data_IF_168649398952
#
_entry.id   IF_168649398952
#
_cell.length_a   1.000
_cell.length_b   1.000
_cell.length_c   1.000
_cell.angle_alpha   90.00
_cell.angle_beta   90.00
_cell.angle_gamma   90.00
#
_symmetry.space_group_name_H-M   'P 1'
#
loop_
_entity.id
_entity.type
_entity.pdbx_description
1 polymer ?
#
# COMPACT_ATOMS: atom_id res chain seq x y z
N UNK A 1 23.61 30.93 -18.18
CA UNK A 1 22.26 30.99 -18.53
C UNK A 1 21.79 29.70 -19.37
N UNK A 2 22.11 28.66 -18.85
CA UNK A 2 21.80 27.29 -19.33
C UNK A 2 20.49 26.65 -19.94
N UNK A 3 19.89 26.84 -21.51
CA UNK A 3 18.57 27.24 -21.86
C UNK A 3 18.31 25.71 -21.60
N UNK A 4 17.66 25.26 -20.23
CA UNK A 4 17.23 24.00 -20.30
C UNK A 4 16.09 23.39 -21.60
N UNK A 5 16.54 22.71 -22.70
CA UNK A 5 15.93 22.60 -23.68
C UNK A 5 14.72 22.31 -23.52
N UNK A 6 13.38 22.28 -23.24
CA UNK A 6 12.49 21.46 -22.78
C UNK A 6 12.35 20.06 -23.90
N UNK A 7 12.35 19.45 -23.05
CA UNK A 7 12.16 18.15 -23.38
C UNK A 7 10.87 17.98 -23.28
N UNK A 8 9.75 16.96 -24.68
CA UNK A 8 8.54 17.33 -24.73
C UNK A 8 8.49 15.47 -23.21
N UNK A 9 7.42 15.87 -22.39
CA UNK A 9 6.82 14.97 -21.33
C UNK A 9 7.00 13.52 -22.10
N UNK A 10 7.61 12.86 -21.00
CA UNK A 10 7.01 11.12 -21.89
C UNK A 10 5.73 10.46 -20.75
N UNK A 11 5.42 10.01 -21.75
CA UNK A 11 3.78 9.00 -21.50
C UNK A 11 4.42 8.00 -20.27
N UNK A 12 3.44 7.95 -19.01
CA UNK A 12 3.56 7.45 -18.33
C UNK A 12 2.35 6.70 -17.18
N UNK A 13 2.21 5.58 -16.66
CA UNK A 13 3.55 4.59 -16.29
C UNK A 13 3.74 3.79 -17.56
N UNK A 14 5.14 3.63 -17.64
CA UNK A 14 5.99 2.88 -19.07
C UNK A 14 5.05 1.61 -19.11
N UNK A 15 4.98 0.25 -19.82
CA UNK A 15 4.38 -0.80 -19.74
C UNK A 15 5.28 -1.64 -18.99
N UNK A 16 4.47 -2.36 -18.08
CA UNK A 16 5.39 -3.32 -17.29
C UNK A 16 5.11 -4.24 -18.25
N UNK A 17 6.96 -4.97 -18.28
CA UNK A 17 7.13 -6.18 -18.84
C UNK A 17 6.50 -7.61 -18.12
N UNK A 18 5.95 -8.21 -18.73
CA UNK A 18 5.67 -9.40 -17.99
C UNK A 18 6.48 -10.12 -16.66
N UNK A 19 5.85 -10.29 -15.50
CA UNK A 19 6.16 -10.98 -14.25
C UNK A 19 7.01 -9.41 -13.63
N UNK A 20 7.75 -9.44 -12.58
CA UNK A 20 8.48 -8.77 -12.12
C UNK A 20 9.56 -7.89 -12.55
N UNK A 21 9.50 -7.69 -13.88
CA UNK A 21 10.67 -6.90 -14.73
C UNK A 21 10.53 -5.76 -14.68
N UNK A 22 11.64 -4.69 -14.83
CA UNK A 22 11.46 -3.12 -15.11
C UNK A 22 11.60 -2.86 -16.32
N UNK A 23 10.65 -2.07 -16.82
CA UNK A 23 10.79 -1.37 -18.39
C UNK A 23 12.19 -1.02 -18.43
N UNK A 24 12.75 -1.09 -19.38
CA UNK A 24 14.20 -0.84 -20.02
C UNK A 24 14.92 0.81 -20.01
N UNK A 25 13.50 2.06 -20.11
CA UNK A 25 13.82 2.59 -20.38
C UNK A 25 14.08 3.43 -18.84
N UNK A 26 13.58 2.50 -17.79
CA UNK A 26 14.15 3.16 -16.55
C UNK A 26 15.48 3.05 -16.44
N UNK A 27 16.62 2.45 -17.28
CA UNK A 27 17.74 2.33 -17.06
C UNK A 27 18.32 3.61 -17.88
N UNK A 28 18.05 3.89 -18.82
CA UNK A 28 18.37 5.05 -19.63
C UNK A 28 17.94 6.25 -18.89
N UNK A 29 16.61 6.57 -18.19
CA UNK A 29 16.63 7.74 -17.29
C UNK A 29 17.22 7.73 -16.18
N UNK A 30 17.89 6.95 -15.57
CA UNK A 30 18.60 6.71 -14.48
C UNK A 30 20.15 7.33 -15.79
N UNK A 31 20.60 7.81 -16.22
CA UNK A 31 21.68 8.29 -17.19
C UNK A 31 21.54 9.72 -16.57
N UNK A 32 20.02 10.00 -16.05
CA UNK A 32 19.49 11.87 -16.12
C UNK A 32 19.45 11.98 -14.91
N UNK A 33 19.47 12.93 -14.20
CA UNK A 33 18.63 13.63 -12.94
C UNK A 33 17.69 13.36 -12.84
N UNK A 34 16.93 13.59 -13.94
CA UNK A 34 15.51 13.73 -14.03
C UNK A 34 14.55 13.84 -15.25
N UNK A 35 13.63 13.44 -15.91
CA UNK A 35 12.52 13.34 -16.81
C UNK A 35 11.09 14.26 -16.70
N UNK A 36 10.84 14.90 -17.44
CA UNK A 36 9.21 14.90 -17.55
C UNK A 36 8.43 14.06 -18.11
N UNK A 37 7.44 13.58 -17.29
CA UNK A 37 6.86 13.06 -17.88
C UNK A 37 4.53 13.05 -17.99
N UNK A 38 4.24 12.51 -18.41
CA UNK A 38 2.59 13.05 -18.31
C UNK A 38 1.89 11.30 -18.08
N UNK A 39 1.04 11.63 -16.99
CA UNK A 39 -0.19 10.56 -16.69
C UNK A 39 -1.38 10.75 -17.47
N UNK A 40 -2.15 9.83 -17.42
CA UNK A 40 -3.37 9.63 -17.78
C UNK A 40 -4.52 11.08 -17.47
N UNK A 41 -4.10 11.52 -16.13
CA UNK A 41 -4.77 12.41 -15.88
C UNK A 41 -3.73 13.04 -14.76
N UNK A 42 -4.24 14.67 -14.03
CA UNK A 42 -3.32 15.43 -13.94
C UNK A 42 -2.29 16.30 -14.42
N UNK A 43 -1.63 17.04 -13.82
CA UNK A 43 -0.54 17.93 -14.54
C UNK A 43 0.49 17.42 -14.61
N UNK A 44 1.38 17.91 -15.82
CA UNK A 44 2.64 17.05 -15.69
C UNK A 44 3.90 17.27 -15.04
N UNK A 45 4.53 15.88 -14.70
CA UNK A 45 5.48 15.33 -13.36
C UNK A 45 6.87 15.60 -13.52
N UNK A 46 7.83 15.54 -12.89
CA UNK A 46 8.95 15.40 -13.01
C UNK A 46 8.99 13.51 -12.35
N UNK A 47 10.18 12.56 -13.11
CA UNK A 47 10.09 11.52 -13.17
C UNK A 47 11.82 11.28 -12.25
N UNK A 48 12.09 11.12 -10.87
CA UNK A 48 13.36 11.09 -10.45
C UNK A 48 13.36 9.52 -10.25
N UNK A 49 14.57 9.20 -11.13
CA UNK A 49 14.69 7.56 -10.89
C UNK A 49 15.94 7.12 -10.31
N UNK A 50 16.96 7.94 -10.02
CA UNK A 50 18.04 7.25 -9.42
C UNK A 50 18.13 7.55 -8.26
N UNK A 51 18.62 6.24 -7.06
CA UNK A 51 18.40 6.37 -5.78
C UNK A 51 18.80 7.41 -4.87
N UNK A 52 20.19 7.98 -5.30
CA UNK A 52 20.63 9.48 -4.65
C UNK A 52 19.45 10.26 -4.55
N UNK A 53 19.28 10.48 -5.87
CA UNK A 53 18.29 11.81 -5.73
C UNK A 53 16.40 11.06 -5.61
N UNK A 54 16.26 10.24 -5.95
CA UNK A 54 15.03 9.81 -4.82
C UNK A 54 15.15 10.11 -3.79
N UNK A 55 15.81 9.21 -3.26
CA UNK A 55 16.28 9.34 -1.06
C UNK A 55 16.54 10.60 -0.43
N UNK A 56 16.96 11.60 -1.59
CA UNK A 56 17.65 12.99 -1.65
C UNK A 56 16.35 13.92 -1.31
N UNK A 57 14.83 13.92 -2.59
CA UNK A 57 13.86 14.31 -2.39
C UNK A 57 12.68 13.78 -1.30
N UNK A 58 12.76 12.65 -1.02
CA UNK A 58 12.12 11.80 -0.10
C UNK A 58 12.28 12.67 1.18
N UNK A 59 13.32 13.21 1.14
CA UNK A 59 13.81 13.57 2.37
C UNK A 59 13.90 14.96 3.01
N UNK A 60 13.53 15.70 1.96
CA UNK A 60 14.02 17.22 1.93
C UNK A 60 12.52 17.99 2.06
N UNK A 61 12.98 18.96 3.23
CA UNK A 61 11.13 19.59 3.59
C UNK A 61 11.35 20.85 2.55
N UNK A 62 11.75 21.02 1.57
CA UNK A 62 11.03 21.52 0.48
C UNK A 62 10.68 21.03 -0.51
N UNK A 63 10.46 20.04 -0.12
CA UNK A 63 9.71 18.88 -1.52
C UNK A 63 7.97 18.79 -0.20
N UNK A 64 6.86 19.22 -0.57
CA UNK A 64 5.89 19.25 -0.02
C UNK A 64 4.41 18.52 -0.70
N UNK A 65 3.86 17.36 0.73
CA UNK A 65 2.59 16.73 0.26
C UNK A 65 1.62 18.11 0.22
N UNK A 66 1.53 18.66 1.18
CA UNK A 66 0.56 19.30 1.87
C UNK A 66 0.47 20.40 0.28
N UNK A 67 1.38 21.30 -0.10
CA UNK A 67 1.09 22.40 -1.19
C UNK A 67 0.65 21.45 -2.04
N UNK A 68 0.59 20.29 -2.68
CA UNK A 68 -0.08 19.35 -3.34
C UNK A 68 -1.55 19.58 -3.12
N UNK A 69 -1.91 19.81 -1.89
CA UNK A 69 -4.08 19.61 -1.92
C UNK A 69 -4.27 20.64 -2.42
N UNK A 70 -5.51 20.36 -3.11
CA UNK A 70 -6.35 21.00 -4.15
C UNK A 70 -5.81 21.87 -5.28
N UNK A 71 -4.55 20.57 -5.61
CA UNK A 71 -3.61 20.84 -7.34
C UNK A 71 -4.13 19.43 -7.79
N UNK A 72 -4.59 19.66 -9.50
CA UNK A 72 -4.92 18.49 -9.79
C UNK A 72 -3.63 17.39 -10.24
N UNK A 73 -3.49 16.40 -9.10
CA UNK A 73 -2.28 16.13 -9.46
C UNK A 73 -2.02 14.51 -10.32
N UNK A 74 -0.99 14.54 -10.89
CA UNK A 74 -0.51 13.30 -11.83
C UNK A 74 -0.78 11.94 -11.26
N UNK A 75 -1.63 11.11 -11.85
CA UNK A 75 -2.29 10.22 -11.57
C UNK A 75 -2.46 8.89 -12.61
N UNK A 76 -2.56 8.09 -12.44
CA UNK A 76 -3.43 6.38 -13.25
C UNK A 76 -4.73 6.68 -13.28
N UNK A 77 -5.42 7.17 -12.49
CA UNK A 77 -7.48 6.92 -12.27
C UNK A 77 -7.41 7.99 -12.46
N UNK A 78 -9.06 8.31 -12.90
CA UNK A 78 -9.54 9.33 -13.11
C UNK A 78 -10.34 10.08 -11.98
N UNK A 79 -10.28 9.41 -10.85
CA UNK A 79 -10.59 9.98 -9.25
C UNK A 79 -9.32 10.37 -8.68
N UNK A 80 -9.30 11.76 -8.34
CA UNK A 80 -8.41 12.35 -7.46
C UNK A 80 -8.57 12.02 -5.89
N UNK A 81 -7.56 11.05 -5.26
CA UNK A 81 -7.70 10.46 -3.81
C UNK A 81 -7.81 12.03 -3.65
N UNK A 82 -8.57 12.77 -2.71
CA UNK A 82 -8.43 13.69 -2.06
C UNK A 82 -7.79 13.87 -0.48
N UNK A 83 -7.19 14.62 -0.28
CA UNK A 83 -6.37 14.96 1.26
C UNK A 83 -6.71 14.73 1.93
N UNK A 84 -6.11 13.74 3.12
CA UNK A 84 -6.65 13.52 4.46
C UNK A 84 -5.47 12.73 4.97
N UNK A 85 -4.90 12.63 6.18
CA UNK A 85 -4.21 12.35 7.16
C UNK A 85 -2.77 12.47 6.95
N UNK A 86 -1.74 11.26 6.71
CA UNK A 86 -0.53 11.31 6.94
C UNK A 86 0.23 11.56 6.05
N UNK A 87 -0.16 10.95 4.97
CA UNK A 87 0.54 11.21 3.31
C UNK A 87 0.16 12.78 2.67
N UNK A 88 -0.90 13.69 3.03
CA UNK A 88 -0.92 15.08 3.05
C UNK A 88 -0.78 15.85 3.53
N UNK A 89 0.04 15.45 4.63
CA UNK A 89 0.02 16.55 6.00
C UNK A 89 2.24 16.52 5.90
N UNK A 90 2.70 18.02 6.27
CA UNK A 90 3.90 17.47 6.58
C UNK A 90 4.26 18.47 7.80
N UNK A 91 6.03 18.73 8.44
CA UNK A 91 5.81 19.36 9.71
C UNK A 91 5.42 19.23 10.53
N UNK A 92 4.83 19.69 11.45
CA UNK A 92 4.15 19.49 13.07
C UNK A 92 3.10 18.86 12.61
N UNK A 93 2.18 18.96 11.71
CA UNK A 93 1.05 17.81 11.89
C UNK A 93 1.62 16.69 11.25
N UNK A 94 2.28 16.55 10.09
CA UNK A 94 2.27 15.22 10.08
C UNK A 94 3.13 14.01 11.13
N UNK A 95 4.25 15.25 11.58
CA UNK A 95 5.14 14.88 13.27
C UNK A 95 4.01 14.52 14.48
N UNK A 96 3.13 14.90 14.31
CA UNK A 96 1.96 14.64 15.43
C UNK A 96 1.03 13.66 14.86
N UNK A 97 0.61 13.38 13.63
CA UNK A 97 0.06 12.22 13.43
C UNK A 97 0.61 11.18 13.29
N UNK A 98 2.14 10.86 12.85
CA UNK A 98 2.77 10.43 12.89
C UNK A 98 3.31 9.54 14.68
N UNK A 99 3.43 10.38 14.87
CA UNK A 99 3.91 9.94 16.63
C UNK A 99 2.72 9.22 17.17
N UNK A 100 1.25 9.80 17.04
CA UNK A 100 0.12 8.56 17.13
C UNK A 100 -0.23 7.49 17.08
N UNK A 101 0.13 7.20 15.49
CA UNK A 101 0.29 6.19 14.44
C UNK A 101 1.38 5.01 14.98
N UNK A 102 2.60 5.97 15.49
CA UNK A 102 3.73 5.03 15.39
C UNK A 102 3.99 4.35 16.66
N UNK A 103 3.10 4.86 17.50
CA UNK A 103 3.33 4.02 18.67
C UNK A 103 2.22 2.33 18.74
N UNK A 104 2.03 2.30 17.94
CA UNK A 104 1.04 1.35 17.24
C UNK A 104 1.64 0.07 16.49
N UNK A 105 2.79 1.01 16.28
CA UNK A 105 3.73 0.13 14.98
C UNK A 105 5.33 -0.09 15.50
N UNK A 106 4.94 0.08 16.41
CA UNK A 106 6.70 0.14 17.52
C UNK A 106 7.27 -1.57 17.72
N UNK A 107 8.08 -1.64 17.10
CA UNK A 107 8.98 -2.61 17.06
C UNK A 107 8.95 -3.92 17.66
N UNK A 108 8.87 -3.63 19.11
CA UNK A 108 8.07 -4.14 20.28
C UNK A 108 6.70 -4.94 19.96
N UNK A 109 5.99 -3.97 20.17
CA UNK A 109 4.54 -4.48 19.61
C UNK A 109 4.34 -5.04 18.03
N UNK A 110 5.01 -5.28 17.27
CA UNK A 110 5.22 -5.91 15.89
C UNK A 110 5.88 -7.05 16.27
N UNK A 111 7.07 -7.71 16.75
CA UNK A 111 7.65 -8.55 17.33
C UNK A 111 6.48 -9.51 17.99
N UNK A 112 5.92 -8.86 18.81
CA UNK A 112 5.15 -9.52 20.04
C UNK A 112 3.44 -10.23 18.88
N UNK A 113 3.30 -9.99 17.45
CA UNK A 113 2.48 -10.40 16.38
C UNK A 113 3.71 -11.35 15.85
N UNK A 114 4.81 -12.05 15.90
CA UNK A 114 5.22 -13.18 15.68
C UNK A 114 4.81 -14.41 15.31
N UNK A 115 4.11 -15.03 17.27
CA UNK A 115 4.03 -16.37 17.39
C UNK A 115 2.30 -16.04 16.59
N UNK A 116 1.47 -15.36 16.76
CA UNK A 116 0.41 -15.21 16.27
C UNK A 116 0.57 -15.55 14.74
N UNK A 117 1.56 -14.57 13.92
CA UNK A 117 1.53 -14.89 12.56
C UNK A 117 1.68 -16.34 12.12
N UNK A 118 2.47 -16.64 12.96
CA UNK A 118 2.89 -18.11 12.91
C UNK A 118 1.71 -19.29 12.59
N UNK A 119 0.77 -19.04 13.63
CA UNK A 119 -0.30 -20.19 14.02
C UNK A 119 -1.11 -19.58 12.90
N UNK A 120 -1.45 -18.50 12.29
CA UNK A 120 -2.37 -17.76 10.91
C UNK A 120 -1.44 -18.70 9.87
N UNK A 121 -0.49 -18.74 9.95
CA UNK A 121 0.11 -19.16 8.33
C UNK A 121 0.41 -21.28 8.72
N UNK A 122 0.44 -21.29 9.88
CA UNK A 122 0.22 -22.67 10.01
C UNK A 122 -1.41 -23.19 9.23
N UNK A 123 -2.10 -22.42 10.44
CA UNK A 123 -3.85 -22.79 9.57
C UNK A 123 -3.67 -22.51 8.25
N UNK A 124 -3.34 -21.53 7.66
CA UNK A 124 -3.74 -21.48 6.01
C UNK A 124 -2.77 -22.45 5.74
N UNK A 125 -1.46 -22.80 5.93
CA UNK A 125 -0.99 -23.51 5.06
C UNK A 125 -1.63 -25.16 5.27
N UNK A 126 -2.29 -25.57 6.69
CA UNK A 126 -2.99 -26.98 6.55
C UNK A 126 -4.21 -26.83 5.27
N UNK A 127 -5.18 -25.63 5.61
CA UNK A 127 -6.06 -25.34 4.84
C UNK A 127 -5.89 -25.83 3.25
N UNK A 128 -5.02 -25.43 2.77
CA UNK A 128 -4.37 -25.40 1.53
C UNK A 128 -4.12 -27.13 1.25
N UNK A 129 -3.45 -27.43 1.88
CA UNK A 129 -3.16 -29.07 1.81
C UNK A 129 -4.09 -30.14 1.71
N UNK A 130 -5.39 -29.95 2.10
CA UNK A 130 -6.32 -30.35 2.54
C UNK A 130 -7.38 -29.71 1.17
N UNK A 131 -7.17 -28.74 0.14
CA UNK A 131 -7.69 -28.64 -0.65
C UNK A 131 -7.16 -29.03 -2.13
N UNK A 132 -5.97 -29.94 -2.30
CA UNK A 132 -5.54 -31.13 -2.99
C UNK A 132 -4.18 -30.19 -3.75
N UNK A 133 -3.31 -30.74 -4.55
CA UNK A 133 -1.98 -30.27 -5.21
C UNK A 133 -1.53 -29.13 -5.62
N UNK A 134 -2.70 -28.34 -5.91
CA UNK A 134 -2.58 -27.09 -6.62
C UNK A 134 -3.98 -25.67 -5.90
N UNK A 135 -3.00 -25.02 -5.12
CA UNK A 135 -4.06 -24.07 -4.67
C UNK A 135 -3.37 -22.47 -5.47
N UNK A 136 -4.02 -21.66 -5.57
CA UNK A 136 -3.84 -20.13 -5.55
C UNK A 136 -3.41 -19.53 -4.10
N UNK A 137 -2.16 -19.11 -4.42
CA UNK A 137 -1.17 -19.10 -3.38
C UNK A 137 -1.68 -17.14 -2.74
N UNK A 138 -2.01 -16.37 -3.85
CA UNK A 138 -2.64 -14.91 -3.15
C UNK A 138 -3.47 -15.57 -2.43
N UNK A 139 -4.96 -15.82 -2.77
CA UNK A 139 -5.47 -16.38 -2.90
C UNK A 139 -6.07 -17.11 -1.23
N UNK A 140 -5.69 -18.27 -1.07
CA UNK A 140 -5.33 -19.25 -0.19
C UNK A 140 -4.42 -19.12 1.43
N UNK A 141 -3.67 -18.20 0.74
CA UNK A 141 -2.47 -17.71 1.74
C UNK A 141 -1.73 -16.52 2.07
N UNK A 142 -1.46 -15.54 1.20
CA UNK A 142 -0.93 -14.49 1.33
C UNK A 142 -1.86 -13.10 1.27
N UNK A 143 -2.97 -12.93 0.74
CA UNK A 143 -4.02 -12.36 1.29
C UNK A 143 -4.45 -12.57 2.75
N UNK A 144 -5.03 -13.59 2.78
CA UNK A 144 -5.77 -14.38 4.16
C UNK A 144 -4.60 -13.72 5.33
N UNK A 145 -3.19 -14.16 4.96
CA UNK A 145 -2.55 -13.77 6.53
C UNK A 145 -2.10 -12.32 6.86
N UNK A 146 -2.08 -11.44 5.32
CA UNK A 146 -2.13 -10.30 5.70
C UNK A 146 -2.99 -9.58 5.66
N UNK A 147 -4.80 -9.81 5.96
CA UNK A 147 -5.93 -9.34 5.95
C UNK A 147 -6.09 -9.53 7.55
N UNK A 148 -5.59 -10.80 8.15
CA UNK A 148 -6.12 -11.25 9.57
C UNK A 148 -5.15 -10.60 10.36
N UNK A 149 -3.66 -10.43 9.94
CA UNK A 149 -2.77 -9.39 10.78
C UNK A 149 -2.79 -8.32 10.75
N UNK A 150 -3.45 -7.79 9.56
CA UNK A 150 -3.72 -6.30 9.46
C UNK A 150 -5.06 -5.91 10.36
N UNK A 151 -5.63 -6.65 10.54
CA UNK A 151 -6.95 -6.84 11.22
C UNK A 151 -7.38 -6.94 12.37
N UNK A 152 -6.34 -7.92 13.06
CA UNK A 152 -5.80 -8.23 14.61
C UNK A 152 -5.47 -6.79 15.32
N UNK A 153 -4.46 -5.78 14.04
CA UNK A 153 -4.11 -4.68 14.87
C UNK A 153 -4.80 -3.69 14.39
N UNK A 154 -5.98 -3.67 13.43
CA UNK A 154 -6.45 -2.36 13.38
C UNK A 154 -7.56 -2.87 14.16
N UNK A 155 -8.46 -3.85 14.92
CA UNK A 155 -9.38 -4.11 15.64
C UNK A 155 -10.60 -4.27 14.57
N UNK A 156 -10.23 -4.78 13.27
CA UNK A 156 -11.38 -4.94 12.32
C UNK A 156 -11.74 -6.43 12.39
N UNK A 157 -13.27 -6.66 12.87
CA UNK A 157 -13.33 -8.57 12.67
C UNK A 157 -13.20 -9.06 11.74
N UNK A 158 -13.19 -10.45 11.97
CA UNK A 158 -12.91 -11.66 10.73
C UNK A 158 -13.87 -11.42 9.64
N UNK A 159 -14.80 -11.20 10.00
CA UNK A 159 -16.16 -11.68 9.65
C UNK A 159 -16.29 -10.47 8.52
N UNK A 160 -15.79 -9.43 8.08
CA UNK A 160 -15.37 -8.20 7.63
C UNK A 160 -14.17 -7.94 7.02
N UNK A 161 -13.14 -9.00 7.29
CA UNK A 161 -11.89 -9.37 6.08
C UNK A 161 -12.47 -9.32 4.73
N UNK A 162 -13.80 -10.20 4.36
CA UNK A 162 -13.77 -10.45 3.00
C UNK A 162 -14.44 -8.92 2.09
N UNK A 163 -15.38 -8.37 3.18
CA UNK A 163 -15.67 -7.14 2.47
C UNK A 163 -14.39 -6.07 2.82
N UNK A 164 -13.74 -6.05 3.50
CA UNK A 164 -12.45 -4.59 3.25
C UNK A 164 -11.55 -5.57 2.24
N UNK A 165 -11.59 -6.87 1.99
CA UNK A 165 -10.86 -7.33 0.71
C UNK A 165 -11.56 -6.61 -0.72
N UNK A 166 -13.07 -6.60 -0.81
CA UNK A 166 -13.68 -6.00 -1.66
C UNK A 166 -13.45 -4.90 -2.21
N UNK A 167 -13.47 -3.98 -0.99
CA UNK A 167 -13.15 -2.79 -0.59
C UNK A 167 -11.83 -1.93 -1.52
N UNK A 168 -10.85 -3.04 -0.90
CA UNK A 168 -9.36 -2.48 -1.15
C UNK A 168 -9.21 -2.79 -2.84
N UNK A 169 -9.64 -4.20 -3.17
CA UNK A 169 -9.52 -4.39 -4.66
C UNK A 169 -10.06 -3.23 -5.62
N UNK A 170 -11.30 -3.08 -5.49
CA UNK A 170 -11.79 -2.16 -6.07
C UNK A 170 -10.87 -0.17 -5.56
N UNK A 171 -10.75 0.14 -4.25
CA UNK A 171 -9.55 1.11 -4.24
C UNK A 171 -8.40 1.35 -5.04
N UNK A 172 -7.86 0.33 -5.14
CA UNK A 172 -6.22 -0.19 -6.27
C UNK A 172 -6.29 -0.23 -7.38
N UNK A 173 -7.71 -1.02 -7.70
CA UNK A 173 -7.81 -1.20 -9.41
C UNK A 173 -7.43 0.47 -10.14
N UNK A 174 -6.77 0.56 -11.37
CA UNK A 174 -6.49 1.48 -12.04
C UNK A 174 -7.83 1.72 -13.60
N UNK A 175 -8.80 0.17 -13.22
CA UNK A 175 -9.44 0.15 -14.38
C UNK A 175 -10.99 0.12 -14.49
N UNK A 176 -11.56 0.96 -12.93
CA UNK A 176 -12.69 1.25 -12.41
C UNK A 176 -13.16 2.67 -12.61
N UNK A 177 -14.49 3.04 -12.82
CA UNK A 177 -14.74 4.48 -12.90
C UNK A 177 -14.71 5.24 -11.88
N UNK A 178 -15.03 6.18 -12.16
CA UNK A 178 -15.04 7.03 -11.22
C UNK A 178 -16.30 6.94 -10.48
N UNK A 179 -17.46 6.66 -10.82
CA UNK A 179 -18.61 5.99 -9.81
C UNK A 179 -18.73 4.58 -9.17
N UNK A 180 -17.97 3.85 -9.69
CA UNK A 180 -17.93 3.04 -8.54
C UNK A 180 -16.32 2.84 -7.82
N UNK A 181 -15.79 4.02 -7.65
CA UNK A 181 -14.77 4.25 -6.74
C UNK A 181 -15.30 5.08 -5.92
N UNK A 182 -16.24 5.94 -5.93
CA UNK A 182 -17.04 6.50 -5.08
C UNK A 182 -17.50 6.21 -4.62
N UNK A 183 -18.89 4.63 -5.01
CA UNK A 183 -19.66 4.07 -4.08
C UNK A 183 -18.74 3.35 -3.02
N UNK A 184 -17.91 2.62 -3.60
CA UNK A 184 -16.92 1.72 -2.83
C UNK A 184 -16.33 2.50 -1.48
N UNK A 185 -15.51 3.74 -1.95
CA UNK A 185 -15.14 4.62 -1.03
C UNK A 185 -16.10 5.36 -0.12
N UNK A 186 -17.49 5.64 -0.33
CA UNK A 186 -18.62 5.98 0.60
C UNK A 186 -18.95 4.90 1.53
N UNK A 187 -18.84 3.32 0.64
CA UNK A 187 -19.24 2.72 1.80
C UNK A 187 -18.22 1.98 3.02
N UNK A 188 -17.01 1.99 2.37
CA UNK A 188 -15.49 1.97 3.44
C UNK A 188 -15.21 3.14 4.36
N UNK A 189 -15.95 4.63 3.95
CA UNK A 189 -15.51 5.51 4.93
C UNK A 189 -16.95 5.43 5.96
N UNK A 190 -18.02 4.79 5.54
CA UNK A 190 -19.34 4.75 6.57
C UNK A 190 -19.03 3.70 7.54
N UNK A 191 -18.10 2.34 6.96
CA UNK A 191 -17.67 1.14 7.86
C UNK A 191 -16.87 1.91 9.32
N UNK A 192 -15.77 2.36 8.25
CA UNK A 192 -14.62 3.04 9.11
C UNK A 192 -15.20 3.95 10.29
N UNK A 193 -16.02 4.52 9.97
CA UNK A 193 -17.10 5.62 10.67
C UNK A 193 -17.76 5.14 12.15
N UNK A 194 -18.57 3.74 11.62
CA UNK A 194 -19.09 2.92 12.63
C UNK A 194 -17.96 2.37 13.68
N UNK A 195 -17.25 1.92 12.74
CA UNK A 195 -16.05 1.13 13.51
C UNK A 195 -15.55 2.51 14.60
N UNK A 196 -14.83 3.57 14.38
CA UNK A 196 -14.54 4.48 15.41
C UNK A 196 -15.73 4.64 16.44
N UNK A 197 -16.94 4.88 16.15
CA UNK A 197 -18.06 5.02 17.08
C UNK A 197 -18.45 3.40 18.01
N UNK A 198 -17.76 2.83 17.39
CA UNK A 198 -17.63 1.10 18.34
C UNK A 198 -16.47 1.48 19.34
N UNK A 199 -15.72 2.12 18.90
CA UNK A 199 -14.40 2.29 19.92
C UNK A 199 -14.58 3.12 20.50
N UNK A 200 -15.42 4.47 20.51
CA UNK A 200 -15.15 5.33 21.15
C UNK A 200 -16.44 4.46 22.75
N UNK A 201 -17.14 4.03 22.14
CA UNK A 201 -18.04 3.21 23.10
C UNK A 201 -17.51 2.49 23.67
N UNK A 202 -16.82 1.22 23.24
CA UNK A 202 -15.97 -0.13 23.82
C UNK A 202 -14.85 -0.12 23.08
N UNK A 203 -13.73 0.54 23.73
CA UNK A 203 -12.28 0.70 23.65
C UNK A 203 -12.04 -0.69 23.73
N UNK A 204 -11.15 -1.23 22.63
CA UNK A 204 -10.24 -2.57 22.57
C UNK A 204 -8.39 -1.74 22.91
N UNK A 205 -7.92 -3.01 22.80
CA UNK A 205 -6.44 -3.03 22.39
C UNK A 205 -6.11 -2.72 20.97
N UNK A 206 -6.54 -1.93 20.43
CA UNK A 206 -6.42 -2.13 19.05
C UNK A 206 -5.81 -0.70 18.43
N UNK A 207 -5.12 -0.40 16.97
CA UNK A 207 -5.00 0.90 16.51
C UNK A 207 -5.97 2.03 16.51
N UNK A 208 -7.50 1.58 16.29
CA UNK A 208 -8.45 2.18 16.20
C UNK A 208 -8.74 2.85 17.44
N UNK A 209 -9.00 2.02 18.81
CA UNK A 209 -9.48 2.79 19.78
C UNK A 209 -8.12 3.74 20.35
N UNK A 210 -6.72 3.24 19.86
CA UNK A 210 -5.79 4.70 20.28
C UNK A 210 -6.06 5.64 19.57
N UNK A 211 -6.49 5.44 18.43
CA UNK A 211 -6.64 6.59 17.87
C UNK A 211 -7.71 7.63 17.95
N UNK A 212 -8.94 6.67 18.22
CA UNK A 212 -10.02 7.49 18.56
C UNK A 212 -9.41 8.31 20.45
N UNK A 213 -8.94 7.58 21.51
CA UNK A 213 -8.38 8.16 22.48
C UNK A 213 -7.66 9.63 22.10
N UNK A 214 -6.91 9.03 20.63
CA UNK A 214 -5.37 10.17 20.77
C UNK A 214 -6.32 11.41 20.47
N UNK A 215 -7.56 11.22 19.37
CA UNK A 215 -8.43 12.27 18.92
C UNK A 215 -9.38 13.13 19.67
N UNK A 216 -9.73 12.13 20.55
CA UNK A 216 -10.86 12.64 21.65
C UNK A 216 -10.37 13.67 23.23
N UNK A 217 -9.20 12.78 23.49
CA UNK A 217 -8.91 13.37 24.95
C UNK A 217 -7.91 14.72 24.23
N UNK A 218 -7.60 15.27 23.44
CA UNK A 218 -6.74 15.48 22.85
C UNK A 218 -6.94 16.85 21.73
N UNK A 219 -8.16 16.90 20.83
CA UNK A 219 -8.27 17.75 20.25
C UNK A 219 -7.28 17.10 18.43
N UNK A 220 -6.29 16.08 18.89
CA UNK A 220 -5.73 16.21 18.55
C UNK A 220 -5.52 15.29 17.02
N UNK A 221 -6.66 15.35 16.41
CA UNK A 221 -6.63 14.58 14.69
C UNK A 221 -7.92 15.26 13.97
N UNK A 222 -7.54 16.70 13.58
CA UNK A 222 -8.72 16.98 12.48
C UNK A 222 -9.00 15.45 11.20
N UNK A 223 -9.46 14.91 11.35
CA UNK A 223 -10.41 13.91 10.67
C UNK A 223 -10.74 15.11 9.50
N UNK A 224 -10.03 15.27 8.44
CA UNK A 224 -10.00 15.85 7.19
C UNK A 224 -11.67 15.58 6.96
N UNK A 225 -12.01 17.09 6.20
CA UNK A 225 -13.35 17.37 5.54
C UNK A 225 -13.82 16.41 4.43
N UNK A 226 -13.37 15.29 4.58
CA UNK A 226 -12.94 14.53 3.41
C UNK A 226 -14.04 12.95 4.01
N UNK A 227 -14.23 13.10 5.44
CA UNK A 227 -15.55 11.97 5.82
C UNK A 227 -16.82 12.86 6.08
N UNK A 228 -17.32 12.03 5.55
CA UNK A 228 -18.88 12.48 5.63
C UNK A 228 -19.71 12.37 6.69
N UNK A 229 -20.02 12.79 7.90
CA UNK A 229 -20.97 12.74 8.54
C UNK A 229 -22.44 11.13 8.34
N UNK A 230 -22.22 11.00 9.49
CA UNK A 230 -23.35 9.59 8.86
C UNK A 230 -24.67 10.26 9.14
N UNK A 231 -24.90 9.53 8.23
CA UNK A 231 -26.34 9.75 7.69
C UNK A 231 -26.51 8.04 7.17
N UNK A 232 -27.20 7.41 7.42
CA UNK A 232 -27.29 5.77 7.20
C UNK A 232 -28.30 5.64 5.96
N UNK A 233 -27.38 4.71 5.15
CA UNK A 233 -28.22 3.83 4.29
C UNK A 233 -27.74 2.80 3.80
N UNK A 234 -28.86 1.72 4.14
CA UNK A 234 -28.41 0.72 3.75
C UNK A 234 -28.04 0.41 2.26
N UNK A 235 -27.10 -0.50 1.89
CA UNK A 235 -26.84 -0.82 0.28
C UNK A 235 -26.93 -2.10 0.54
N UNK A 236 -27.59 -2.69 -0.05
CA UNK A 236 -27.10 -4.39 -0.49
C UNK A 236 -26.40 -4.62 -1.36
N UNK A 237 -25.94 -5.89 -0.83
CA UNK A 237 -24.87 -5.95 -1.87
C UNK A 237 -24.96 -6.59 -3.26
N UNK A 238 -24.08 -6.62 -4.34
CA UNK A 238 -24.65 -7.36 -5.96
C UNK A 238 -23.22 -7.70 -5.87
N UNK A 239 -23.04 -8.98 -6.40
CA UNK A 239 -21.50 -10.18 -6.59
C UNK A 239 -21.42 -9.76 -7.96
N UNK A 240 -20.13 -9.24 -8.14
CA UNK A 240 -19.13 -9.23 -9.65
C UNK A 240 -17.84 -9.51 -9.49
N UNK A 241 -17.53 -10.36 -10.58
CA UNK A 241 -15.86 -10.63 -10.34
C UNK A 241 -15.00 -9.73 -10.89
N UNK A 242 -14.00 -8.86 -10.45
CA UNK A 242 -13.36 -7.90 -10.79
C UNK A 242 -11.77 -8.78 -11.08
N UNK A 243 -11.59 -7.99 -12.36
CA UNK A 243 -9.97 -9.18 -12.85
C UNK A 243 -8.67 -8.40 -12.02
N UNK A 244 -8.55 -9.48 -11.04
CA UNK A 244 -7.09 -8.92 -10.40
C UNK A 244 -6.14 -8.26 -11.27
N UNK A 245 -5.33 -6.74 -10.79
CA UNK A 245 -4.18 -6.90 -10.69
C UNK A 245 -3.05 -7.37 -9.12
N UNK A 246 -1.93 -8.20 -9.37
CA UNK A 246 -1.37 -8.38 -8.01
C UNK A 246 -0.97 -7.81 -7.21
N UNK A 247 -1.04 -7.59 -5.86
CA UNK A 247 -0.88 -7.44 -4.29
C UNK A 247 0.32 -7.56 -4.52
N UNK A 248 1.33 -6.37 -3.76
CA UNK A 248 2.32 -6.11 -3.20
C UNK A 248 2.93 -7.35 -2.02
N UNK A 249 2.21 -8.04 -1.91
CA UNK A 249 2.53 -9.29 -1.21
C UNK A 249 2.95 -10.29 -2.03
N UNK A 250 1.65 -10.45 -3.25
CA UNK A 250 2.24 -11.66 -3.84
C UNK A 250 3.67 -11.29 -4.75
N UNK A 251 4.09 -10.08 -5.32
CA UNK A 251 5.21 -10.08 -5.46
C UNK A 251 6.68 -10.90 -4.78
N UNK A 252 5.81 -10.64 -3.69
CA UNK A 252 7.30 -11.47 -2.55
C UNK A 252 7.41 -13.02 -2.58
N UNK A 253 5.94 -13.56 -2.89
CA UNK A 253 5.39 -15.12 -3.28
C UNK A 253 6.08 -15.42 -4.24
N UNK A 254 6.40 -14.83 -5.68
CA UNK A 254 6.20 -15.38 -7.00
C UNK A 254 7.47 -14.95 -6.92
N UNK A 255 8.54 -14.06 -6.86
CA UNK A 255 9.83 -13.74 -6.63
C UNK A 255 10.82 -15.38 -6.47
N UNK A 256 9.82 -16.14 -5.13
CA UNK A 256 10.65 -17.31 -5.35
C UNK A 256 10.65 -18.15 -6.05
N UNK A 257 9.15 -18.51 -7.02
CA UNK A 257 9.13 -19.27 -8.21
C UNK A 257 9.87 -19.21 -9.34
N UNK A 258 10.08 -17.42 -9.40
CA UNK A 258 11.05 -17.43 -10.41
C UNK A 258 12.35 -17.67 -10.13
N UNK A 259 13.50 -18.20 -9.00
CA UNK A 259 14.47 -18.29 -8.75
C UNK A 259 15.29 -19.39 -7.62
N UNK A 260 14.69 -20.80 -8.38
CA UNK A 260 15.17 -22.37 -7.81
C UNK A 260 16.03 -21.71 -6.66
N UNK A 261 17.12 -21.65 -7.30
CA UNK A 261 18.46 -21.50 -6.36
C UNK A 261 18.38 -20.80 -4.81
N UNK A 262 17.01 -19.89 -4.72
CA UNK A 262 17.12 -18.98 -4.23
C UNK A 262 16.30 -20.19 -2.77
N UNK A 263 14.86 -20.94 -3.41
CA UNK A 263 14.41 -21.81 -2.33
C UNK A 263 15.47 -22.95 -2.04
N UNK A 264 16.60 -23.44 -2.89
CA UNK A 264 17.31 -24.40 -2.28
C UNK A 264 17.86 -23.94 -0.97
N UNK A 265 19.13 -22.30 -0.83
CA UNK A 265 19.49 -21.84 -0.18
C UNK A 265 18.30 -22.02 1.21
N UNK A 266 17.22 -21.28 0.80
CA UNK A 266 16.20 -21.27 2.03
C UNK A 266 16.30 -22.20 3.07
N UNK A 267 16.09 -23.22 2.30
CA UNK A 267 15.51 -24.81 3.00
C UNK A 267 16.50 -24.84 3.98
N UNK A 268 18.21 -24.82 3.72
CA UNK A 268 19.47 -25.32 4.38
C UNK A 268 19.48 -24.18 5.49
N UNK A 269 18.89 -23.35 5.62
CA UNK A 269 19.43 -22.28 6.91
C UNK A 269 18.27 -20.89 7.27
N UNK A 270 17.60 -21.65 8.00
CA UNK A 270 16.17 -20.44 8.61
C UNK A 270 17.07 -18.97 8.94
N UNK A 271 18.49 -18.83 9.62
CA UNK A 271 19.05 -17.59 9.92
C UNK A 271 19.13 -16.80 8.31
N UNK A 272 18.77 -17.12 7.37
CA UNK A 272 19.63 -16.55 6.16
C UNK A 272 17.92 -15.83 5.62
N UNK A 273 17.01 -16.23 6.52
CA UNK A 273 15.63 -15.36 5.64
C UNK A 273 15.33 -13.96 6.17
N UNK A 274 16.11 -13.51 7.14
CA UNK A 274 16.04 -12.00 7.41
C UNK A 274 16.63 -11.33 6.50
N UNK A 275 17.71 -11.73 5.87
CA UNK A 275 19.00 -11.02 4.76
C UNK A 275 18.40 -11.38 3.62
N UNK A 276 17.29 -12.20 3.51
CA UNK A 276 17.00 -12.80 1.81
C UNK A 276 15.56 -11.70 1.68
N UNK A 277 14.50 -11.19 2.88
CA UNK A 277 13.74 -10.70 2.65
C UNK A 277 14.09 -8.87 2.66
N UNK A 278 14.90 -8.18 3.17
CA UNK A 278 15.75 -7.46 3.05
C UNK A 278 16.93 -7.17 1.43
N UNK A 279 17.12 -8.08 0.96
CA UNK A 279 17.48 -8.40 -0.38
C UNK A 279 16.75 -8.88 -1.67
N UNK A 280 15.70 -8.66 -1.39
CA UNK A 280 14.41 -10.14 -2.13
C UNK A 280 14.60 -9.12 -3.58
N UNK A 281 14.45 -9.80 -4.47
CA UNK A 281 14.40 -8.70 -5.99
C UNK A 281 13.22 -8.03 -5.63
N UNK A 282 11.83 -8.32 -5.49
CA UNK A 282 11.16 -6.81 -5.11
C UNK A 282 11.56 -5.71 -4.14
N UNK A 283 13.02 -5.75 -3.21
CA UNK A 283 13.19 -4.89 -2.36
C UNK A 283 14.62 -4.08 -2.96
N UNK A 284 15.56 -5.08 -3.78
CA UNK A 284 16.72 -4.84 -4.52
C UNK A 284 16.80 -5.30 -5.80
N UNK A 285 16.33 -4.94 -6.84
CA UNK A 285 16.58 -5.83 -8.20
C UNK A 285 18.18 -5.31 -8.22
N UNK A 286 19.23 -5.66 -8.35
CA UNK A 286 20.49 -5.65 -9.09
C UNK A 286 20.79 -5.91 -10.42
N UNK A 287 20.37 -5.55 -11.31
CA UNK A 287 20.82 -5.16 -13.19
C UNK A 287 22.21 -6.25 -13.09
N UNK A 288 22.24 -7.46 -13.61
CA UNK A 288 23.57 -7.55 -14.10
C UNK A 288 24.21 -6.94 -14.77
N UNK A 289 25.90 -6.82 -14.51
CA UNK A 289 26.53 -5.72 -15.64
C UNK A 289 26.51 -6.20 -16.75
N UNK A 290 26.13 -5.06 -17.96
CA UNK A 290 26.01 -5.84 -19.67
C UNK A 290 27.39 -6.37 -19.53
N UNK A 291 27.67 -7.62 -20.26
CA UNK A 291 28.89 -7.79 -21.00
C UNK A 291 29.20 -7.03 -22.16
N UNK A 292 30.33 -6.15 -22.55
CA UNK A 292 30.59 -6.06 -23.81
C UNK A 292 30.78 -7.18 -24.50
#
# INVERSE_FOLDING_TARGET
>A
MTTTAQREPLAYPFEQPDGLGLHPVYAELRQRPAARVRMPYGEDAWLVTRYADAKSLLGDPRFSMAAAVGRDRPRVRPVAVSGGGLLSTDGPDHHRLRGTVAKAFTARRVERLRDRVREIARELSRGMRESGPVADLGDRFAFPLAITVIGELLGISQENHVRVRDWLDVMMSHTVTAEEFHKWNSTFAAYTADLVELRRRDPGDDLFSALVRAHDQEGRISMGSSWPSPRCSSVRDSSRLSTRSPTPAISCWSAPNASPHCWAGRRRSPARWRNCCASSPAQRLRLPPLRH
#
